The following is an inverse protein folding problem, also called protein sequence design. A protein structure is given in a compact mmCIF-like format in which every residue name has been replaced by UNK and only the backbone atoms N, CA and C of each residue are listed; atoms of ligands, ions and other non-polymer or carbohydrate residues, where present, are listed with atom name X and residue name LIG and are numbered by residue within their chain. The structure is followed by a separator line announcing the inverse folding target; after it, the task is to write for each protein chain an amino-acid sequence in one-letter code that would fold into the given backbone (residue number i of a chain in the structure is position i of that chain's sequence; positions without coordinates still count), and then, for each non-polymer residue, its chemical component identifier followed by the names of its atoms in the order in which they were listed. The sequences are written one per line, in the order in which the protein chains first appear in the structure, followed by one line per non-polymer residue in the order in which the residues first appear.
data_IF_428878363870
#
_entry.id   IF_428878363870
#
_cell.length_a   1.000
_cell.length_b   1.000
_cell.length_c   1.000
_cell.angle_alpha   90.00
_cell.angle_beta   90.00
_cell.angle_gamma   90.00
#
_symmetry.space_group_name_H-M   'P 1'
#
loop_
_entity.id
_entity.type
_entity.pdbx_description
1 polymer ?
#
# COMPACT_ATOMS: atom_id res chain seq x y z
N UNK A 1 -4.86 -4.75 -27.31
CA UNK A 1 -4.07 -5.81 -25.53
C UNK A 1 -5.60 -5.29 -24.93
N UNK A 2 -5.81 -6.31 -24.61
CA UNK A 2 -6.45 -6.31 -23.45
C UNK A 2 -6.11 -6.73 -21.97
N UNK A 3 -6.01 -5.04 -21.40
CA UNK A 3 -5.20 -4.82 -20.00
C UNK A 3 -6.49 -5.81 -19.06
N UNK A 4 -5.89 -6.50 -18.26
CA UNK A 4 -6.83 -6.96 -17.29
C UNK A 4 -7.13 -6.21 -16.29
N UNK A 5 -8.23 -5.62 -15.60
CA UNK A 5 -8.94 -4.57 -14.68
C UNK A 5 -8.22 -5.54 -13.78
N UNK A 6 -7.79 -4.36 -12.87
CA UNK A 6 -7.25 -4.94 -11.33
C UNK A 6 -8.40 -5.21 -10.40
N UNK A 7 -7.89 -6.28 -9.92
CA UNK A 7 -9.11 -7.15 -8.86
C UNK A 7 -9.85 -6.52 -7.74
N UNK A 8 -9.44 -5.25 -7.70
CA UNK A 8 -10.34 -4.77 -6.52
C UNK A 8 -11.36 -3.55 -7.01
N UNK A 9 -12.09 -3.38 -6.22
CA UNK A 9 -13.29 -2.31 -5.82
C UNK A 9 -12.91 -1.01 -6.56
N UNK A 10 -13.66 -0.50 -7.50
CA UNK A 10 -13.28 1.02 -8.26
C UNK A 10 -11.62 0.96 -8.20
N UNK A 11 -11.44 -0.02 -9.14
CA UNK A 11 -9.89 0.27 -9.41
C UNK A 11 -9.69 1.55 -10.24
N UNK A 12 -10.43 1.74 -11.00
CA UNK A 12 -10.18 3.13 -11.86
C UNK A 12 -9.87 4.44 -11.11
N UNK A 13 -10.55 4.66 -9.91
CA UNK A 13 -10.00 5.41 -8.69
C UNK A 13 -8.44 5.59 -7.99
N UNK A 14 -7.87 4.53 -8.42
CA UNK A 14 -6.74 4.40 -7.78
C UNK A 14 -5.64 5.01 -8.36
N UNK A 15 -4.81 6.01 -8.13
CA UNK A 15 -3.51 6.19 -8.45
C UNK A 15 -2.38 6.26 -7.61
N UNK A 16 -1.27 6.03 -8.58
CA UNK A 16 -0.28 6.01 -7.54
C UNK A 16 0.38 7.43 -7.76
N UNK A 17 0.72 7.70 -6.55
CA UNK A 17 1.75 8.63 -6.24
C UNK A 17 2.96 8.55 -6.03
N UNK A 18 4.02 9.21 -6.83
CA UNK A 18 5.31 9.13 -7.05
C UNK A 18 5.71 10.32 -7.85
N UNK A 19 7.23 10.61 -7.56
CA UNK A 19 7.77 11.30 -8.42
C UNK A 19 8.29 10.98 -9.86
N UNK A 20 7.99 11.65 -10.68
CA UNK A 20 8.55 11.47 -12.61
C UNK A 20 9.76 12.25 -12.13
N UNK A 21 10.33 11.35 -12.92
CA UNK A 21 11.79 12.30 -13.26
C UNK A 21 11.67 12.36 -14.64
N UNK A 22 11.02 12.30 -15.60
CA UNK A 22 10.93 12.28 -16.93
C UNK A 22 11.32 11.08 -17.75
N UNK A 23 11.88 10.11 -16.83
CA UNK A 23 12.55 8.87 -17.50
C UNK A 23 11.86 7.57 -18.24
N UNK A 24 10.14 7.60 -18.35
CA UNK A 24 9.24 7.02 -19.26
C UNK A 24 8.94 6.33 -17.55
N UNK A 25 9.62 5.68 -16.61
CA UNK A 25 9.24 4.91 -15.38
C UNK A 25 8.11 4.91 -14.62
N UNK A 26 7.35 4.25 -13.59
CA UNK A 26 6.51 4.11 -13.08
C UNK A 26 6.82 5.10 -11.83
N UNK A 27 6.32 6.37 -11.62
CA UNK A 27 6.41 7.33 -10.49
C UNK A 27 7.08 6.57 -9.04
N UNK A 28 8.57 6.95 -8.58
CA UNK A 28 9.28 6.69 -7.70
C UNK A 28 8.71 7.01 -6.63
N UNK A 29 9.30 6.25 -5.70
CA UNK A 29 8.54 6.35 -4.25
C UNK A 29 8.48 7.60 -3.26
N UNK A 30 7.65 7.60 -2.97
CA UNK A 30 7.77 8.53 -1.45
C UNK A 30 7.87 8.00 -0.30
N UNK A 31 8.76 9.73 0.37
CA UNK A 31 8.87 8.91 1.59
C UNK A 31 7.53 9.12 2.33
N UNK A 32 7.46 8.37 3.56
CA UNK A 32 6.24 8.11 4.54
C UNK A 32 5.94 9.50 5.24
N UNK A 33 6.70 10.83 5.08
CA UNK A 33 6.66 12.31 5.95
C UNK A 33 6.24 12.80 4.55
N UNK A 34 6.20 12.86 3.22
CA UNK A 34 5.68 13.32 2.27
C UNK A 34 4.07 13.08 2.28
N UNK A 35 3.81 11.28 2.30
CA UNK A 35 2.41 10.93 2.45
C UNK A 35 1.48 11.56 3.59
N UNK A 36 2.59 12.37 4.59
CA UNK A 36 1.59 12.72 5.72
C UNK A 36 1.18 14.14 5.44
N UNK A 37 2.43 14.80 4.98
CA UNK A 37 1.82 16.33 4.50
C UNK A 37 1.04 16.44 3.40
N UNK A 38 0.93 15.45 2.34
CA UNK A 38 -0.30 15.47 1.36
C UNK A 38 -1.09 15.09 1.83
N UNK A 39 -1.52 14.07 3.17
CA UNK A 39 -2.61 13.85 3.82
C UNK A 39 -3.24 14.69 4.69
N UNK A 40 -2.89 15.75 4.82
CA UNK A 40 -3.27 17.05 5.96
C UNK A 40 -3.72 18.53 5.03
N UNK A 41 -2.75 18.03 3.81
CA UNK A 41 -2.43 19.08 3.04
C UNK A 41 -3.55 19.01 1.38
N UNK A 42 -4.00 18.01 1.29
CA UNK A 42 -4.69 17.71 -0.26
C UNK A 42 -5.94 17.69 0.00
N UNK A 43 -7.08 18.27 -0.62
CA UNK A 43 -8.32 17.63 -0.62
C UNK A 43 -8.79 16.61 -1.96
N UNK A 44 -7.95 16.64 -2.98
CA UNK A 44 -8.33 15.99 -3.93
C UNK A 44 -8.44 14.26 -4.04
N UNK A 45 -7.89 13.66 -3.22
CA UNK A 45 -8.06 12.36 -3.09
C UNK A 45 -9.19 12.08 -1.43
N UNK A 46 -9.96 11.05 -1.79
CA UNK A 46 -10.61 10.60 -0.36
C UNK A 46 -9.83 10.00 0.67
N UNK A 47 -9.01 8.93 0.15
CA UNK A 47 -8.29 8.58 0.93
C UNK A 47 -6.48 8.61 0.23
N UNK A 48 -5.52 8.01 1.31
CA UNK A 48 -4.06 7.91 0.96
C UNK A 48 -3.62 6.85 1.94
N UNK A 49 -2.65 5.89 1.75
CA UNK A 49 -1.78 5.15 1.78
C UNK A 49 -0.81 4.81 1.08
N UNK A 50 0.12 4.19 2.25
CA UNK A 50 1.35 3.85 1.50
C UNK A 50 1.95 1.86 1.72
N UNK A 51 2.54 2.15 0.82
CA UNK A 51 3.19 0.07 0.84
C UNK A 51 4.35 -0.21 0.74
N UNK A 52 4.95 -1.24 1.08
CA UNK A 52 6.49 -1.50 0.37
C UNK A 52 6.64 -2.82 0.54
N UNK A 53 7.35 -3.35 -0.70
CA UNK A 53 7.58 -4.52 -0.38
C UNK A 53 8.70 -5.22 0.20
N UNK A 54 8.66 -6.43 0.92
CA UNK A 54 9.93 -7.14 1.41
C UNK A 54 9.64 -8.37 1.86
N UNK A 55 10.52 -8.85 2.20
CA UNK A 55 10.76 -10.40 2.82
C UNK A 55 10.82 -10.36 4.15
N UNK A 56 9.46 -11.35 4.61
CA UNK A 56 9.80 -11.48 6.20
C UNK A 56 10.48 -12.64 6.36
N UNK A 57 11.47 -13.28 7.22
CA UNK A 57 11.71 -14.44 7.69
C UNK A 57 10.49 -14.82 8.67
N UNK A 58 10.13 -16.52 8.52
CA UNK A 58 9.10 -16.86 9.32
C UNK A 58 9.78 -18.04 9.47
N UNK A 59 9.63 -18.82 10.64
CA UNK A 59 10.21 -19.68 11.53
C UNK A 59 9.13 -20.26 12.16
N UNK A 60 8.35 -21.72 11.34
CA UNK A 60 7.50 -22.36 11.99
C UNK A 60 7.57 -23.97 12.45
N UNK A 61 7.61 -24.19 13.20
CA UNK A 61 7.88 -25.83 13.37
C UNK A 61 9.52 -26.40 12.76
N UNK A 62 10.38 -25.57 13.30
CA UNK A 62 12.08 -25.45 13.00
C UNK A 62 12.01 -25.65 11.78
N UNK A 63 11.44 -25.28 10.27
CA UNK A 63 12.17 -24.82 9.41
C UNK A 63 11.85 -23.40 8.92
N UNK A 64 12.29 -22.79 8.25
CA UNK A 64 12.94 -21.01 8.40
C UNK A 64 12.56 -21.29 6.40
N UNK A 65 11.24 -20.14 6.75
CA UNK A 65 10.88 -20.20 5.12
C UNK A 65 10.78 -18.74 5.20
N UNK A 66 11.13 -18.00 3.66
CA UNK A 66 10.84 -16.61 2.97
C UNK A 66 9.49 -16.22 2.45
N UNK A 67 9.45 -15.21 2.99
CA UNK A 67 7.78 -15.05 2.70
C UNK A 67 7.26 -13.60 2.16
N UNK A 68 6.89 -13.19 1.04
CA UNK A 68 6.38 -12.08 0.46
C UNK A 68 5.82 -11.51 1.55
N UNK A 69 6.18 -10.10 1.84
CA UNK A 69 5.59 -9.45 3.01
C UNK A 69 5.55 -8.00 2.19
N UNK A 70 4.07 -7.40 2.64
CA UNK A 70 3.78 -6.00 2.26
C UNK A 70 3.93 -5.32 3.28
N UNK A 71 4.93 -4.27 3.83
CA UNK A 71 4.70 -3.35 5.34
C UNK A 71 3.27 -1.83 4.64
N UNK A 72 2.55 -1.59 5.60
CA UNK A 72 1.68 -0.73 5.10
C UNK A 72 1.00 -0.14 6.00
N UNK A 73 0.67 0.99 5.33
CA UNK A 73 0.06 2.27 6.61
C UNK A 73 -1.75 1.88 7.04
N UNK A 74 -1.40 2.32 7.91
CA UNK A 74 -3.08 1.51 8.77
C UNK A 74 -4.33 1.64 7.52
N UNK A 75 -4.30 2.96 7.05
CA UNK A 75 -5.43 3.23 6.14
C UNK A 75 -5.77 2.48 4.74
N UNK A 76 -4.28 1.58 4.98
CA UNK A 76 -4.08 1.08 3.17
C UNK A 76 -5.40 -0.47 2.91
N UNK A 77 -6.04 -1.03 4.06
CA UNK A 77 -7.36 -2.10 3.58
C UNK A 77 -8.15 -1.30 3.59
N UNK A 78 -8.51 -0.14 3.97
CA UNK A 78 -9.74 0.92 3.49
C UNK A 78 -9.69 1.65 2.54
N UNK A 79 -8.07 2.02 2.15
CA UNK A 79 -8.27 2.29 0.57
C UNK A 79 -8.83 1.82 -0.20
N UNK A 80 -7.49 0.35 0.42
CA UNK A 80 -8.85 -0.85 -1.24
C UNK A 80 -10.03 -1.63 -0.98
N UNK A 81 -10.86 -1.03 0.02
CA UNK A 81 -12.13 -1.76 0.26
C UNK A 81 -11.90 -2.77 0.44
N UNK A 82 -10.96 -3.55 1.42
CA UNK A 82 -10.99 -4.65 1.71
C UNK A 82 -11.18 -4.74 3.79
N UNK A 83 -11.34 -5.54 4.01
CA UNK A 83 -11.95 -5.96 5.41
C UNK A 83 -11.38 -7.48 5.87
N UNK A 84 -10.42 -7.35 6.83
CA UNK A 84 -9.78 -8.96 7.44
C UNK A 84 -10.78 -10.10 7.33
N UNK A 85 -10.49 -11.33 7.00
CA UNK A 85 -11.52 -12.04 7.05
C UNK A 85 -11.57 -12.89 8.48
N UNK A 86 -10.50 -12.36 9.50
CA UNK A 86 -10.02 -12.85 10.10
C UNK A 86 -8.97 -11.27 10.95
N UNK A 87 -9.63 -11.45 12.49
CA UNK A 87 -8.54 -10.20 13.68
C UNK A 87 -9.86 -9.09 13.17
N UNK A 88 -8.86 -7.85 13.53
CA UNK A 88 -9.00 -6.77 12.78
C UNK A 88 -8.38 -6.02 12.14
N UNK A 89 -8.36 -4.76 11.64
CA UNK A 89 -7.75 -3.63 10.80
C UNK A 89 -6.36 -3.57 11.82
N UNK A 90 -5.00 -2.66 11.01
CA UNK A 90 -4.27 -2.05 11.96
C UNK A 90 -4.56 -1.08 12.64
N UNK A 91 -4.20 -1.29 13.93
CA UNK A 91 -4.03 -0.16 14.93
C UNK A 91 -3.24 0.90 14.63
N UNK A 92 -3.25 1.98 14.93
CA UNK A 92 -2.03 3.12 15.44
C UNK A 92 -0.75 2.83 16.28
N UNK A 93 -0.70 1.66 17.17
CA UNK A 93 -0.03 1.52 17.72
C UNK A 93 1.00 -0.02 17.09
N UNK A 94 0.83 -0.29 15.63
CA UNK A 94 1.40 -1.11 14.65
C UNK A 94 1.84 -0.70 13.29
N UNK A 95 1.92 1.09 13.48
CA UNK A 95 2.81 1.41 12.33
C UNK A 95 4.25 1.81 13.27
#
# INVERSE_FOLDING_TARGET
VMLRPLPFPNAERFVHLGWDWGSGEPAGYLTAYKLEYWREHTRSFDAMATWRGGLLRLEAGGEIQGLRSLRVSEGFLNVLGYTPLRGRGFTTTEQ
#
